data_IF_530366222047
#
_entry.id   IF_530366222047
#
_cell.length_a   1.000
_cell.length_b   1.000
_cell.length_c   1.000
_cell.angle_alpha   90.00
_cell.angle_beta   90.00
_cell.angle_gamma   90.00
#
_symmetry.space_group_name_H-M   'P 1'
#
loop_
_entity.id
_entity.type
_entity.pdbx_description
1 polymer ?
#
# COMPACT_ATOMS: atom_id res chain seq x y z
N UNK A 1 -3.29 43.73 20.26
CA UNK A 1 -4.78 43.32 20.21
C UNK A 1 -4.35 41.90 18.98
N UNK A 2 -4.07 42.45 18.28
CA UNK A 2 -3.84 41.10 16.49
C UNK A 2 -3.65 40.21 17.06
N UNK A 3 -2.09 40.23 17.39
CA UNK A 3 -1.20 38.73 17.53
C UNK A 3 -1.91 37.98 18.72
N UNK A 4 -2.64 38.58 19.76
CA UNK A 4 -2.87 37.61 20.75
C UNK A 4 -4.20 36.49 20.34
N UNK A 5 -5.50 37.74 19.45
CA UNK A 5 -6.29 36.76 18.98
C UNK A 5 -5.82 35.77 17.79
N UNK A 6 -4.53 35.85 16.81
CA UNK A 6 -4.53 35.65 16.24
C UNK A 6 -3.65 34.04 16.77
N UNK A 7 -2.96 34.23 17.98
CA UNK A 7 -2.83 33.06 18.60
C UNK A 7 -3.43 31.99 19.04
N UNK A 8 -4.46 32.45 19.26
CA UNK A 8 -5.88 32.20 19.95
C UNK A 8 -6.58 30.79 18.95
N UNK A 9 -6.96 31.66 17.56
CA UNK A 9 -7.26 31.08 16.32
C UNK A 9 -6.34 29.85 16.34
N UNK A 10 -5.21 30.42 15.87
CA UNK A 10 -4.40 28.95 15.62
C UNK A 10 -3.97 27.76 16.43
N UNK A 11 -4.17 28.55 17.97
CA UNK A 11 -4.33 27.13 18.76
C UNK A 11 -5.31 26.36 18.47
N UNK A 12 -6.82 27.24 18.64
CA UNK A 12 -8.24 26.32 18.01
C UNK A 12 -8.34 25.33 16.42
N UNK A 13 -7.53 26.05 15.60
CA UNK A 13 -6.68 25.49 14.14
C UNK A 13 -6.25 24.04 14.52
N UNK A 14 -5.20 23.87 15.42
CA UNK A 14 -4.50 22.91 15.99
C UNK A 14 -5.28 21.70 16.82
N UNK A 15 -5.77 22.67 17.37
CA UNK A 15 -7.09 21.91 18.81
C UNK A 15 -7.98 20.84 17.12
N UNK A 16 -8.51 21.23 16.44
CA UNK A 16 -10.03 20.74 15.70
C UNK A 16 -8.97 20.07 14.61
N UNK A 17 -7.87 19.98 13.79
CA UNK A 17 -7.53 19.04 13.22
C UNK A 17 -6.91 18.01 14.20
N UNK A 18 -6.37 18.01 15.38
CA UNK A 18 -6.12 17.06 15.92
C UNK A 18 -7.31 16.10 16.22
N UNK A 19 -8.52 16.81 16.58
CA UNK A 19 -9.24 16.24 16.74
C UNK A 19 -9.65 15.17 15.30
N UNK A 20 -9.74 15.52 14.43
CA UNK A 20 -10.13 14.95 12.95
C UNK A 20 -9.24 14.22 12.85
N UNK A 21 -7.27 14.00 13.10
CA UNK A 21 -6.73 12.90 12.97
C UNK A 21 -7.19 11.88 13.96
N UNK A 22 -7.35 12.15 15.18
CA UNK A 22 -7.78 11.24 16.36
C UNK A 22 -9.37 10.69 15.73
N UNK A 23 -10.18 11.01 15.50
CA UNK A 23 -11.34 10.20 14.56
C UNK A 23 -10.73 9.23 13.41
N UNK A 24 -10.00 9.62 12.90
CA UNK A 24 -9.75 9.36 11.74
C UNK A 24 -8.61 8.19 11.69
N UNK A 25 -7.95 8.02 13.03
CA UNK A 25 -7.41 6.67 13.34
C UNK A 25 -8.08 5.67 13.93
N UNK A 26 -8.61 6.29 15.15
CA UNK A 26 -9.78 5.48 15.46
C UNK A 26 -11.02 4.50 14.54
N UNK A 27 -11.11 5.13 13.38
CA UNK A 27 -11.67 4.86 12.23
C UNK A 27 -10.90 3.57 11.18
N UNK A 28 -9.55 4.03 11.56
CA UNK A 28 -8.81 3.18 10.39
C UNK A 28 -8.55 1.93 11.66
N UNK A 29 -8.57 2.41 12.47
CA UNK A 29 -8.11 0.72 13.94
C UNK A 29 -9.62 -0.28 13.47
N UNK A 30 -11.04 0.59 13.35
CA UNK A 30 -12.25 -0.29 13.22
C UNK A 30 -12.16 -1.19 12.34
N UNK A 31 -11.88 -0.09 10.65
CA UNK A 31 -11.61 -0.98 9.34
C UNK A 31 -10.50 -1.77 8.90
N UNK A 32 -9.29 -1.67 9.90
CA UNK A 32 -8.21 -2.51 9.81
C UNK A 32 -8.60 -3.95 10.76
N UNK A 33 -9.09 -4.01 11.75
CA UNK A 33 -10.33 -5.10 12.63
C UNK A 33 -10.64 -5.83 11.72
N UNK A 34 -11.76 -5.25 11.21
CA UNK A 34 -12.52 -5.58 10.17
C UNK A 34 -11.66 -6.09 8.54
N UNK A 35 -10.51 -6.39 8.46
CA UNK A 35 -9.47 -6.46 7.34
C UNK A 35 -9.81 -5.52 6.37
N UNK A 36 -10.72 -4.69 6.53
CA UNK A 36 -11.08 -3.74 5.31
C UNK A 36 -9.88 -2.69 4.57
N UNK A 37 -9.02 -2.43 5.50
CA UNK A 37 -7.52 -1.86 5.09
C UNK A 37 -6.45 -2.68 4.45
N UNK A 38 -6.25 -3.15 3.10
CA UNK A 38 -5.82 -3.42 2.55
C UNK A 38 -5.02 -2.56 1.60
N UNK A 39 -3.32 -2.30 1.97
CA UNK A 39 -2.83 -1.68 1.37
C UNK A 39 -2.79 -1.25 -0.40
N UNK A 40 -2.05 -0.98 -1.47
CA UNK A 40 -2.14 -1.20 -2.11
C UNK A 40 -1.71 -2.71 -2.83
N UNK A 41 -2.96 -2.87 -3.88
CA UNK A 41 -3.40 -4.00 -4.50
C UNK A 41 -2.32 -4.42 -5.01
N UNK A 42 -1.78 -5.76 -5.62
CA UNK A 42 -0.43 -6.07 -6.58
C UNK A 42 -0.87 -5.74 -7.54
N UNK A 43 0.29 -5.43 -8.42
CA UNK A 43 -0.41 -5.04 -10.15
C UNK A 43 -0.58 -6.61 -10.58
N UNK A 44 -0.70 -7.10 -10.37
CA UNK A 44 -0.74 -8.50 -10.83
C UNK A 44 -1.80 -9.53 -10.37
N UNK A 45 -3.04 -10.08 -10.83
CA UNK A 45 -3.94 -10.71 -10.56
C UNK A 45 -3.58 -11.76 -10.06
N UNK A 46 -4.27 -12.89 -9.74
CA UNK A 46 -4.17 -14.01 -8.48
C UNK A 46 -3.77 -15.08 -9.12
N UNK A 47 -4.24 -15.24 -11.03
CA UNK A 47 -3.94 -15.97 -11.93
C UNK A 47 -2.72 -15.50 -12.72
N UNK A 48 -2.64 -14.01 -12.45
CA UNK A 48 -0.84 -13.79 -13.54
C UNK A 48 0.09 -14.44 -12.47
N UNK A 49 -0.25 -14.02 -11.18
CA UNK A 49 0.93 -14.34 -10.05
C UNK A 49 1.55 -16.29 -10.00
N UNK A 50 -0.01 -16.54 -10.28
CA UNK A 50 0.57 -18.32 -10.18
C UNK A 50 1.15 -18.68 -11.55
N UNK A 51 0.81 -18.07 -12.71
CA UNK A 51 1.87 -17.88 -14.06
C UNK A 51 3.12 -17.48 -14.26
N UNK A 52 3.29 -16.72 -13.58
CA UNK A 52 4.62 -16.02 -13.18
C UNK A 52 5.63 -16.77 -12.51
N UNK A 53 5.02 -17.60 -11.20
CA UNK A 53 5.20 -18.58 -10.83
C UNK A 53 5.70 -19.78 -11.26
N UNK A 54 4.92 -20.62 -11.96
CA UNK A 54 4.89 -21.46 -13.04
C UNK A 54 6.10 -21.09 -14.49
N UNK A 55 5.57 -20.04 -14.42
CA UNK A 55 6.71 -19.79 -15.92
C UNK A 55 8.51 -19.87 -15.30
N UNK A 56 8.67 -19.56 -13.93
CA UNK A 56 9.48 -19.11 -13.07
C UNK A 56 10.46 -20.62 -12.72
N UNK A 57 9.36 -21.23 -12.43
CA UNK A 57 9.32 -22.88 -12.08
C UNK A 57 10.22 -23.45 -13.16
N UNK A 58 9.82 -23.24 -14.46
CA UNK A 58 10.13 -24.21 -16.04
C UNK A 58 12.28 -23.72 -15.92
N UNK A 59 12.53 -22.65 -15.16
CA UNK A 59 14.00 -22.29 -15.26
C UNK A 59 14.34 -21.86 -16.85
N UNK A 60 13.09 -21.54 -17.75
CA UNK A 60 13.26 -21.29 -19.17
C UNK A 60 13.56 -19.91 -19.42
N UNK A 61 13.05 -18.65 -18.36
CA UNK A 61 12.81 -17.53 -18.77
C UNK A 61 13.67 -16.32 -17.55
N UNK A 62 14.15 -15.90 -18.05
CA UNK A 62 15.12 -14.73 -16.78
C UNK A 62 13.89 -13.89 -16.62
N UNK A 63 14.36 -13.29 -14.96
CA UNK A 63 13.87 -11.93 -14.31
C UNK A 63 13.35 -11.01 -15.68
N UNK A 64 14.49 -10.71 -16.11
CA UNK A 64 14.18 -9.93 -17.47
C UNK A 64 12.71 -9.94 -17.97
N UNK A 65 13.06 -11.39 -18.73
CA UNK A 65 11.87 -11.76 -19.53
C UNK A 65 10.47 -11.85 -19.25
N UNK A 66 10.38 -12.19 -17.66
CA UNK A 66 9.43 -12.36 -16.59
C UNK A 66 8.66 -10.96 -16.60
N UNK A 67 9.94 -9.57 -16.23
CA UNK A 67 9.63 -8.48 -16.02
C UNK A 67 8.82 -7.88 -17.57
N UNK A 68 9.32 -8.47 -18.99
CA UNK A 68 8.88 -7.39 -20.06
C UNK A 68 7.54 -8.38 -20.45
N UNK A 69 7.76 -9.63 -20.40
CA UNK A 69 6.23 -10.48 -20.99
C UNK A 69 5.15 -9.57 -19.40
N UNK A 70 5.29 -9.55 -18.47
CA UNK A 70 3.67 -9.09 -17.91
C UNK A 70 3.73 -7.46 -17.34
N UNK A 71 4.65 -7.01 -18.64
CA UNK A 71 4.53 -5.46 -18.34
C UNK A 71 5.13 -4.85 -17.10
N UNK A 72 6.09 -5.24 -16.25
CA UNK A 72 5.79 -5.18 -14.94
C UNK A 72 7.41 -5.17 -14.27
N UNK A 73 8.02 -3.84 -13.21
CA UNK A 73 9.92 -4.13 -12.94
C UNK A 73 10.04 -5.22 -12.50
N UNK A 74 11.34 -5.70 -12.50
CA UNK A 74 12.00 -6.98 -11.99
C UNK A 74 11.91 -6.83 -10.90
N UNK A 75 11.67 -5.88 -9.95
CA UNK A 75 11.27 -6.03 -8.37
C UNK A 75 10.14 -6.37 -7.73
N UNK A 76 9.30 -6.26 -9.16
CA UNK A 76 7.96 -6.72 -8.84
C UNK A 76 7.54 -8.30 -8.99
N UNK A 77 8.81 -8.42 -10.13
CA UNK A 77 8.24 -10.15 -9.89
C UNK A 77 8.88 -10.74 -9.22
N UNK A 78 10.10 -10.02 -8.33
CA UNK A 78 10.58 -10.15 -7.08
C UNK A 78 9.68 -10.84 -5.59
N UNK A 79 8.82 -9.44 -5.64
CA UNK A 79 7.85 -9.48 -4.92
C UNK A 79 6.91 -10.75 -4.88
N UNK A 80 6.49 -11.05 -6.45
CA UNK A 80 5.39 -11.98 -6.89
C UNK A 80 5.95 -12.99 -6.27
N UNK A 81 6.93 -13.54 -6.87
CA UNK A 81 7.83 -14.76 -6.04
C UNK A 81 7.73 -14.73 -4.73
N UNK A 82 8.23 -13.89 -4.09
CA UNK A 82 8.09 -14.11 -2.74
C UNK A 82 6.90 -14.47 -1.66
N UNK A 83 5.90 -13.55 -2.41
CA UNK A 83 4.63 -13.61 -1.89
C UNK A 83 3.65 -15.28 -2.33
N UNK A 84 4.44 -15.74 -3.50
CA UNK A 84 3.49 -16.83 -4.07
C UNK A 84 4.62 -18.43 -2.57
N UNK A 85 6.05 -17.85 -2.69
CA UNK A 85 6.62 -18.56 -1.97
C UNK A 85 6.52 -19.64 -0.36
N UNK A 86 4.78 -18.45 0.13
CA UNK A 86 4.52 -18.71 1.43
C UNK A 86 3.12 -19.03 1.29
#
# INVERSE_FOLDING_TARGET
MGKLFFNILATFAEFEADLIRMRTREGMAVARAKGKLRGKKPKLSDRQQKELRRMYDTSNYSISDLAELFSISRPTVYRTLARQAV
#
